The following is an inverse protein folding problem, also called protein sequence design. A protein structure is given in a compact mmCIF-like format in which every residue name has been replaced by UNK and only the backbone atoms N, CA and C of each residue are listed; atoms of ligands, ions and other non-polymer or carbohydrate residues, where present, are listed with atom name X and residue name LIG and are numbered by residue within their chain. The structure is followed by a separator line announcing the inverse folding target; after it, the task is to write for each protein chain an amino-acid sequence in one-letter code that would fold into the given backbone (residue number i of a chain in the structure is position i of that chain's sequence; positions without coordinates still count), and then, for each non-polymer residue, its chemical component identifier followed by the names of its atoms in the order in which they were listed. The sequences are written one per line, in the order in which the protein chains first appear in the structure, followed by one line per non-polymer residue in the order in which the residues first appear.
data_IF_455079107221
#
_entry.id   IF_455079107221
#
_cell.length_a   1.000
_cell.length_b   1.000
_cell.length_c   1.000
_cell.angle_alpha   90.00
_cell.angle_beta   90.00
_cell.angle_gamma   90.00
#
_symmetry.space_group_name_H-M   'P 1'
#
loop_
_entity.id
_entity.type
_entity.pdbx_description
1 polymer ?
#
# COMPACT_ATOMS: atom_id res chain seq x y z
N UNK A 1 16.41 -20.14 11.11
CA UNK A 1 15.40 -20.40 9.78
C UNK A 1 16.04 -19.45 8.99
N UNK A 2 16.34 -19.71 7.27
CA UNK A 2 16.75 -18.44 6.30
C UNK A 2 15.70 -17.42 5.74
N UNK A 3 16.41 -16.81 5.48
CA UNK A 3 15.64 -15.45 4.91
C UNK A 3 14.30 -16.41 3.95
N UNK A 4 15.14 -17.00 3.03
CA UNK A 4 14.23 -18.21 1.71
C UNK A 4 12.50 -18.68 2.70
N UNK A 5 13.07 -19.76 3.82
CA UNK A 5 12.27 -20.10 4.67
C UNK A 5 11.12 -19.29 5.41
N UNK A 6 11.73 -18.27 5.50
CA UNK A 6 10.88 -17.26 6.45
C UNK A 6 9.82 -17.04 5.54
N UNK A 7 10.12 -16.45 4.13
CA UNK A 7 9.85 -16.13 3.48
C UNK A 7 8.30 -16.91 2.64
N UNK A 8 9.10 -18.04 2.42
CA UNK A 8 7.79 -19.30 1.80
C UNK A 8 7.17 -19.58 2.73
N UNK A 9 7.32 -19.67 4.30
CA UNK A 9 6.37 -19.53 5.25
C UNK A 9 5.47 -18.74 5.46
N UNK A 10 5.36 -17.42 5.17
CA UNK A 10 4.85 -16.52 4.98
C UNK A 10 3.77 -16.21 3.84
N UNK A 11 4.27 -16.71 2.73
CA UNK A 11 3.44 -16.91 1.53
C UNK A 11 2.58 -18.37 1.73
N UNK A 12 2.90 -19.27 2.26
CA UNK A 12 2.23 -20.42 2.57
C UNK A 12 0.95 -19.97 3.73
N UNK A 13 1.08 -19.27 4.44
CA UNK A 13 0.47 -18.38 5.52
C UNK A 13 -0.57 -17.68 4.82
N UNK A 14 -0.32 -17.11 4.32
CA UNK A 14 -1.19 -15.82 3.42
C UNK A 14 -2.10 -16.59 2.16
N UNK A 15 -1.77 -17.76 1.53
CA UNK A 15 -2.49 -18.99 0.71
C UNK A 15 -3.38 -19.91 1.48
N UNK A 16 -2.57 -19.94 2.54
CA UNK A 16 -3.72 -20.78 3.69
C UNK A 16 -4.97 -19.64 4.32
N UNK A 17 -4.69 -18.69 4.57
CA UNK A 17 -5.44 -17.75 4.90
C UNK A 17 -6.84 -17.82 3.73
N UNK A 18 -6.32 -17.48 2.49
CA UNK A 18 -7.46 -17.45 0.98
C UNK A 18 -8.09 -18.09 0.91
N UNK A 19 -7.15 -19.85 1.52
CA UNK A 19 -8.53 -21.00 0.77
C UNK A 19 -9.42 -21.08 2.04
N UNK A 20 -8.88 -20.97 3.84
CA UNK A 20 -9.88 -21.09 4.41
C UNK A 20 -11.04 -19.81 4.24
N UNK A 21 -10.87 -18.66 3.67
CA UNK A 21 -12.16 -17.90 3.31
C UNK A 21 -12.68 -18.89 2.43
N UNK A 22 -12.37 -19.27 1.04
CA UNK A 22 -12.75 -19.77 0.46
C UNK A 22 -13.80 -20.83 0.57
N UNK A 23 -12.96 -21.47 1.38
CA UNK A 23 -13.88 -23.30 2.32
C UNK A 23 -15.00 -22.29 2.70
N UNK A 24 -15.09 -21.38 3.57
CA UNK A 24 -15.92 -20.91 4.56
C UNK A 24 -15.58 -21.00 5.62
N UNK A 25 -14.50 -21.58 6.27
CA UNK A 25 -14.07 -21.76 7.45
C UNK A 25 -13.90 -20.38 8.34
N UNK A 26 -14.11 -19.59 8.37
CA UNK A 26 -13.95 -17.99 8.55
C UNK A 26 -15.30 -18.27 9.67
N UNK A 27 -16.22 -19.13 9.68
CA UNK A 27 -17.49 -18.76 9.97
C UNK A 27 -18.57 -17.45 9.67
N UNK A 28 -17.99 -16.88 8.37
CA UNK A 28 -18.49 -16.07 8.22
C UNK A 28 -19.23 -16.41 6.94
N UNK A 29 -20.86 -16.25 6.52
CA UNK A 29 -21.33 -16.51 4.96
C UNK A 29 -20.99 -14.88 4.32
N UNK A 30 -19.86 -14.88 3.61
CA UNK A 30 -19.88 -14.24 2.63
C UNK A 30 -21.33 -13.92 1.70
N UNK A 31 -22.10 -13.62 1.88
CA UNK A 31 -23.64 -13.31 1.04
C UNK A 31 -23.67 -12.88 -0.28
N UNK A 32 -23.71 -13.63 -1.34
CA UNK A 32 -23.79 -13.00 -2.54
C UNK A 32 -25.07 -12.69 -3.04
N UNK A 33 -25.11 -11.38 -2.54
CA UNK A 33 -26.26 -10.92 -3.24
C UNK A 33 -26.31 -10.03 -4.30
N UNK A 34 -27.23 -9.46 -5.16
CA UNK A 34 -27.25 -8.88 -6.71
C UNK A 34 -26.93 -7.02 -5.99
N UNK A 35 -27.15 -6.68 -4.97
CA UNK A 35 -27.14 -5.16 -4.20
C UNK A 35 -26.24 -4.93 -3.51
N UNK A 36 -25.25 -5.78 -3.37
CA UNK A 36 -24.41 -5.94 -2.07
C UNK A 36 -23.00 -6.18 -2.58
N UNK A 37 -22.57 -5.13 -2.45
CA UNK A 37 -20.87 -5.10 -3.46
C UNK A 37 -20.33 -6.20 -3.08
N UNK A 38 -19.90 -7.21 -4.25
CA UNK A 38 -19.18 -8.68 -4.07
C UNK A 38 -17.98 -8.72 -2.75
N UNK A 39 -17.61 -9.13 -2.32
CA UNK A 39 -16.15 -9.73 -1.54
C UNK A 39 -15.66 -8.68 -0.63
N UNK A 40 -16.63 -8.66 0.38
CA UNK A 40 -15.99 -7.49 1.87
C UNK A 40 -16.38 -8.10 3.20
N UNK A 41 -15.98 -8.78 3.68
CA UNK A 41 -15.90 -8.76 5.18
C UNK A 41 -14.42 -8.02 6.01
N UNK A 42 -15.43 -6.81 6.65
CA UNK A 42 -14.50 -5.80 7.39
C UNK A 42 -15.19 -5.83 8.94
N UNK A 43 -14.88 -6.74 9.60
CA UNK A 43 -15.09 -7.30 11.34
C UNK A 43 -13.71 -6.96 11.91
N UNK A 44 -14.26 -6.43 12.79
CA UNK A 44 -13.31 -6.13 14.08
C UNK A 44 -12.89 -7.42 14.54
N UNK A 45 -13.42 -8.42 14.68
CA UNK A 45 -13.53 -9.74 15.33
C UNK A 45 -12.38 -11.05 14.52
N UNK A 46 -11.65 -11.18 15.13
CA UNK A 46 -10.93 -12.96 14.73
C UNK A 46 -11.81 -13.54 14.27
N UNK A 47 -11.71 -14.01 13.63
CA UNK A 47 -12.00 -15.42 12.71
C UNK A 47 -11.37 -16.75 12.77
N UNK A 48 -11.31 -17.63 12.89
CA UNK A 48 -10.83 -18.73 12.95
C UNK A 48 -9.81 -18.51 11.82
N UNK A 49 -10.18 -18.38 10.63
CA UNK A 49 -9.13 -18.09 9.55
C UNK A 49 -7.94 -17.18 10.12
N UNK A 50 -8.46 -15.80 10.82
CA UNK A 50 -7.38 -14.89 11.09
C UNK A 50 -6.66 -15.54 12.28
N UNK A 51 -7.09 -15.94 13.52
CA UNK A 51 -6.15 -16.30 14.28
C UNK A 51 -5.22 -17.60 13.92
N UNK A 52 -5.84 -18.86 13.17
CA UNK A 52 -4.62 -18.93 12.25
C UNK A 52 -3.59 -18.75 11.04
N UNK A 53 -4.01 -18.09 10.41
CA UNK A 53 -2.91 -17.96 9.14
C UNK A 53 -2.77 -16.14 8.70
N UNK A 54 -2.83 -15.54 9.87
CA UNK A 54 -2.41 -13.92 10.04
C UNK A 54 -0.96 -14.38 10.16
N UNK A 55 0.06 -13.19 9.48
CA UNK A 55 1.75 -13.58 10.38
C UNK A 55 1.56 -13.24 11.10
N UNK A 56 0.76 -11.91 11.62
CA UNK A 56 1.06 -11.63 12.92
C UNK A 56 0.81 -12.41 14.35
N UNK A 57 -0.04 -13.58 13.80
CA UNK A 57 -0.17 -14.67 14.66
C UNK A 57 0.88 -15.30 15.09
N UNK A 58 1.79 -15.63 13.82
CA UNK A 58 3.64 -16.16 13.86
C UNK A 58 4.39 -15.52 14.21
N UNK A 59 4.85 -14.40 13.70
CA UNK A 59 5.67 -13.26 13.47
C UNK A 59 5.30 -12.17 14.10
N UNK A 60 6.43 -11.37 14.80
CA UNK A 60 6.29 -10.42 15.21
C UNK A 60 6.79 -9.51 13.87
N UNK A 61 6.00 -8.64 13.02
CA UNK A 61 6.46 -8.17 11.70
C UNK A 61 7.52 -7.24 11.94
N UNK A 62 7.49 -6.64 12.83
CA UNK A 62 8.73 -5.09 13.27
C UNK A 62 10.25 -6.00 13.56
N UNK A 63 10.05 -6.99 13.95
CA UNK A 63 11.46 -8.10 13.56
C UNK A 63 11.72 -8.60 12.46
N UNK A 64 11.08 -8.83 11.59
CA UNK A 64 11.82 -8.71 10.34
C UNK A 64 12.30 -8.58 9.60
N UNK A 65 13.34 -9.15 8.56
CA UNK A 65 14.63 -8.72 7.82
C UNK A 65 14.23 -7.73 7.07
N UNK A 66 14.29 -6.75 6.70
CA UNK A 66 13.94 -5.29 5.77
C UNK A 66 13.57 -5.93 4.58
N UNK A 67 13.88 -7.36 4.13
CA UNK A 67 14.12 -7.91 2.60
C UNK A 67 12.73 -8.37 2.74
N UNK A 68 12.24 -9.29 3.93
CA UNK A 68 10.54 -9.98 4.17
C UNK A 68 9.38 -8.56 4.04
N UNK A 69 9.84 -7.72 4.85
CA UNK A 69 8.90 -6.46 5.41
C UNK A 69 8.64 -5.73 3.69
N UNK A 70 9.78 -5.38 2.98
CA UNK A 70 9.78 -5.06 1.52
C UNK A 70 8.99 -5.94 0.60
N UNK A 71 8.63 -7.27 0.60
CA UNK A 71 7.80 -7.85 -0.32
C UNK A 71 6.62 -8.24 0.70
N UNK A 72 5.95 -7.58 1.69
CA UNK A 72 4.78 -7.85 2.66
C UNK A 72 4.16 -7.34 1.57
N UNK A 73 3.79 -5.85 1.09
CA UNK A 73 2.83 -5.39 0.37
C UNK A 73 2.38 -6.01 -0.53
N UNK A 74 3.05 -6.44 -1.42
CA UNK A 74 2.79 -7.36 -2.62
C UNK A 74 1.76 -8.94 -1.94
N UNK A 75 2.50 -9.09 -1.07
CA UNK A 75 1.98 -10.56 -0.72
C UNK A 75 0.52 -10.28 -0.06
N UNK A 76 0.22 -9.27 0.68
CA UNK A 76 -0.65 -8.67 1.40
C UNK A 76 -1.88 -8.74 0.12
N UNK A 77 -1.72 -8.47 -1.06
CA UNK A 77 -2.62 -8.00 -1.65
C UNK A 77 -3.75 -9.42 -1.55
N UNK A 78 -2.86 -10.66 -2.26
CA UNK A 78 -3.48 -12.01 -2.46
C UNK A 78 -4.85 -12.11 -1.49
N UNK A 79 -4.82 -11.59 -0.29
CA UNK A 79 -5.48 -11.57 0.74
C UNK A 79 -6.93 -11.15 0.14
N UNK A 80 -6.69 -10.01 -0.49
CA UNK A 80 -8.13 -9.07 -1.10
C UNK A 80 -9.17 -10.29 -2.19
N UNK A 81 -8.51 -11.46 -2.53
CA UNK A 81 -9.26 -12.56 -2.94
C UNK A 81 -10.40 -12.80 -1.90
N UNK A 82 -10.32 -12.86 -0.70
CA UNK A 82 -11.03 -12.97 0.19
C UNK A 82 -11.54 -12.25 1.37
N UNK A 83 -10.70 -11.43 1.54
CA UNK A 83 -11.06 -9.92 3.06
C UNK A 83 -10.19 -8.60 2.49
N UNK A 84 -10.99 -7.70 2.44
CA UNK A 84 -10.14 -6.76 2.25
C UNK A 84 -9.00 -5.65 2.88
N UNK A 85 -9.35 -5.57 3.74
CA UNK A 85 -8.11 -4.78 4.51
C UNK A 85 -7.87 -5.96 6.05
N UNK A 86 -7.25 -6.91 6.82
CA UNK A 86 -7.16 -7.40 7.72
C UNK A 86 -5.93 -6.98 8.60
N UNK A 87 -5.74 -7.45 9.64
CA UNK A 87 -4.77 -7.18 10.50
C UNK A 87 -3.30 -6.95 10.45
N UNK A 88 -2.88 -7.98 9.32
CA UNK A 88 -1.76 -7.93 8.54
C UNK A 88 -1.44 -6.53 8.10
N UNK A 89 -2.34 -5.74 6.96
CA UNK A 89 -2.41 -4.61 6.72
C UNK A 89 -1.59 -3.72 7.63
N UNK A 90 -2.73 -3.47 8.56
CA UNK A 90 -2.95 -2.88 9.40
C UNK A 90 -1.58 -2.80 10.30
N UNK A 91 -0.97 -3.66 10.11
CA UNK A 91 0.35 -3.70 11.44
C UNK A 91 1.50 -2.97 10.23
N UNK A 92 1.61 -4.07 9.34
CA UNK A 92 2.66 -3.46 7.80
C UNK A 92 2.40 -1.58 7.98
N UNK A 93 1.59 -1.39 7.97
CA UNK A 93 0.93 0.25 7.68
C UNK A 93 1.56 0.73 8.62
N UNK A 94 1.19 0.41 9.79
CA UNK A 94 1.69 1.21 11.09
C UNK A 94 3.07 0.98 11.64
N UNK A 95 3.81 0.11 11.13
CA UNK A 95 5.13 0.06 11.59
C UNK A 95 6.07 0.61 10.53
N UNK A 96 5.23 0.48 8.82
CA UNK A 96 5.98 1.63 7.88
C UNK A 96 5.67 2.90 8.58
N UNK A 97 4.41 3.53 9.11
CA UNK A 97 4.28 4.76 9.39
C UNK A 97 5.03 5.22 10.17
N UNK A 98 5.76 4.66 11.41
CA UNK A 98 6.45 4.65 12.77
C UNK A 98 7.94 4.54 11.86
N UNK A 99 8.85 3.69 11.23
CA UNK A 99 10.31 4.08 10.36
C UNK A 99 9.94 5.28 9.99
N UNK A 100 9.30 5.81 8.79
CA UNK A 100 9.03 6.95 8.25
C UNK A 100 9.76 8.21 9.64
N UNK A 101 8.62 8.07 10.31
CA UNK A 101 8.66 8.73 11.54
C UNK A 101 10.06 9.16 11.89
N UNK A 102 11.02 8.29 12.26
CA UNK A 102 12.50 7.89 12.65
C UNK A 102 13.09 8.12 11.44
N UNK A 103 12.87 8.14 10.07
CA UNK A 103 14.07 7.95 9.56
C UNK A 103 13.94 9.09 8.41
N UNK A 104 12.92 9.83 8.38
CA UNK A 104 12.61 10.68 7.40
C UNK A 104 13.63 11.67 7.50
N UNK A 105 14.40 12.14 8.12
CA UNK A 105 15.75 13.06 7.96
C UNK A 105 16.93 12.03 7.02
N UNK A 106 16.75 10.57 6.90
CA UNK A 106 17.86 10.74 6.03
C UNK A 106 17.33 9.72 4.76
N UNK A 107 15.77 9.70 4.37
CA UNK A 107 15.43 9.52 3.42
C UNK A 107 15.66 10.36 2.62
N UNK A 108 16.32 10.74 1.02
CA UNK A 108 16.68 11.85 0.37
C UNK A 108 15.51 12.87 -0.03
N UNK A 109 14.38 12.31 -0.58
CA UNK A 109 12.86 12.65 -0.76
C UNK A 109 12.60 13.71 0.38
N UNK A 110 12.86 13.08 1.70
CA UNK A 110 11.79 13.72 2.38
C UNK A 110 12.31 15.19 3.04
N UNK A 111 14.21 14.73 2.79
CA UNK A 111 14.90 16.39 3.14
C UNK A 111 14.38 17.85 2.98
N UNK A 112 13.75 17.74 2.19
CA UNK A 112 13.29 19.01 1.88
C UNK A 112 11.82 19.41 1.42
N UNK A 113 10.91 18.23 1.39
CA UNK A 113 9.54 17.82 1.23
C UNK A 113 9.11 17.79 2.31
N UNK A 114 8.77 18.48 3.56
CA UNK A 114 7.94 18.39 4.39
C UNK A 114 6.59 18.24 4.53
N UNK A 115 5.99 18.85 3.53
CA UNK A 115 4.55 18.40 3.04
C UNK A 115 4.34 17.28 2.68
N UNK A 116 5.01 16.75 1.35
CA UNK A 116 4.72 14.86 1.59
C UNK A 116 4.68 14.61 2.67
N UNK A 117 5.91 14.05 3.67
CA UNK A 117 5.94 13.90 4.60
C UNK A 117 4.84 13.77 5.88
N UNK A 118 4.05 15.26 5.91
CA UNK A 118 3.27 15.32 6.43
C UNK A 118 1.66 14.42 5.56
N UNK A 119 1.88 14.51 4.22
CA UNK A 119 0.73 13.76 3.33
C UNK A 119 0.58 12.39 3.52
N UNK A 120 1.59 11.60 3.88
CA UNK A 120 1.97 10.48 4.04
C UNK A 120 1.57 9.80 5.16
N UNK A 121 1.68 10.93 6.13
CA UNK A 121 1.95 10.93 7.56
C UNK A 121 0.14 10.33 7.71
N UNK A 122 -0.36 11.33 7.38
CA UNK A 122 -1.65 11.80 7.03
C UNK A 122 -2.31 10.49 6.38
N UNK A 123 -2.04 9.81 5.63
CA UNK A 123 -2.39 8.72 4.48
C UNK A 123 -2.45 7.42 5.49
N UNK A 124 -1.45 7.29 6.52
CA UNK A 124 -1.23 6.14 7.19
C UNK A 124 -2.27 6.45 8.55
N UNK A 125 -2.26 7.77 9.30
CA UNK A 125 -2.83 7.91 10.22
C UNK A 125 -4.56 7.53 9.84
N UNK A 126 -5.20 7.93 8.87
CA UNK A 126 -6.99 7.59 8.47
C UNK A 126 -6.82 6.39 7.91
N UNK A 127 -5.84 5.20 7.63
CA UNK A 127 -6.18 3.72 7.50
C UNK A 127 -5.67 3.10 9.05
N UNK A 128 -5.22 4.12 9.93
CA UNK A 128 -4.90 3.33 10.92
C UNK A 128 -5.88 3.82 12.53
N UNK A 129 -6.95 4.34 12.13
CA UNK A 129 -7.94 5.39 12.67
C UNK A 129 -8.55 4.06 13.47
N UNK A 130 -8.86 4.25 14.69
CA UNK A 130 -9.80 3.09 15.60
C UNK A 130 -11.38 3.57 15.16
N UNK A 131 -12.15 2.85 14.80
CA UNK A 131 -13.62 3.12 14.22
C UNK A 131 -14.62 3.91 15.26
N UNK A 132 -14.24 2.79 16.44
CA UNK A 132 -14.54 3.76 17.97
C UNK A 132 -14.68 5.26 18.09
N UNK A 133 -13.33 5.58 17.85
CA UNK A 133 -12.81 6.87 18.01
C UNK A 133 -13.48 8.23 16.95
N UNK A 134 -13.50 7.31 15.77
CA UNK A 134 -14.34 7.88 14.48
C UNK A 134 -15.93 8.23 14.65
N UNK A 135 -16.27 7.08 15.39
CA UNK A 135 -17.60 6.83 16.03
C UNK A 135 -18.59 7.87 16.67
N UNK A 136 -17.67 7.87 17.43
CA UNK A 136 -17.48 8.69 18.97
C UNK A 136 -18.03 10.42 18.65
N UNK A 137 -17.13 10.38 17.31
CA UNK A 137 -16.68 12.26 17.41
C UNK A 137 -17.68 12.49 16.07
N UNK A 138 -17.68 11.72 15.12
CA UNK A 138 -18.14 11.53 13.51
C UNK A 138 -18.76 10.43 13.15
N UNK A 139 -19.81 9.65 13.48
CA UNK A 139 -20.39 8.56 13.22
C UNK A 139 -20.51 8.61 12.08
N UNK A 140 -21.19 9.32 11.24
CA UNK A 140 -21.61 9.24 10.02
C UNK A 140 -20.16 9.44 8.86
N UNK A 141 -18.77 9.70 9.12
CA UNK A 141 -17.46 9.43 8.63
C UNK A 141 -17.37 8.17 8.61
N UNK A 142 -17.68 7.20 9.72
CA UNK A 142 -17.52 5.51 9.97
C UNK A 142 -17.15 5.06 8.69
N UNK A 143 -18.10 4.60 7.75
CA UNK A 143 -18.34 3.79 6.41
C UNK A 143 -17.04 4.28 5.70
N UNK A 144 -17.25 5.82 5.64
CA UNK A 144 -16.46 6.38 4.66
C UNK A 144 -14.80 5.73 4.58
N UNK A 145 -14.45 6.08 6.08
CA UNK A 145 -13.33 5.92 6.82
C UNK A 145 -13.22 4.57 6.70
N UNK A 146 -13.45 3.94 7.51
CA UNK A 146 -13.59 2.46 7.93
C UNK A 146 -13.61 1.56 7.35
N UNK A 147 -14.47 1.40 6.59
CA UNK A 147 -15.20 0.38 5.57
C UNK A 147 -15.13 0.58 4.61
N UNK A 148 -15.84 1.80 3.43
CA UNK A 148 -15.55 2.23 2.09
C UNK A 148 -14.30 2.55 1.56
N UNK A 149 -12.84 2.80 2.68
CA UNK A 149 -11.80 3.51 2.54
C UNK A 149 -11.65 4.81 1.56
N UNK A 150 -12.83 5.41 1.39
CA UNK A 150 -12.81 6.34 0.19
C UNK A 150 -12.03 7.51 0.82
N UNK A 151 -12.29 7.86 2.04
CA UNK A 151 -11.10 9.10 2.29
C UNK A 151 -9.52 8.74 1.93
N UNK A 152 -9.47 7.63 2.58
CA UNK A 152 -8.10 7.20 2.24
C UNK A 152 -7.81 7.03 0.99
N UNK A 153 -8.52 6.83 -0.27
CA UNK A 153 -8.36 6.58 -1.61
C UNK A 153 -8.53 8.31 -1.96
N UNK A 154 -9.17 9.15 -1.67
CA UNK A 154 -9.38 10.31 -1.79
C UNK A 154 -7.47 11.09 -1.56
N UNK A 155 -7.01 10.40 -0.92
CA UNK A 155 -5.31 11.08 -0.75
C UNK A 155 -4.58 9.95 -1.16
N UNK A 156 -5.06 8.91 -1.32
CA UNK A 156 -3.67 7.80 -1.67
C UNK A 156 -3.47 8.25 -3.27
N UNK A 157 -4.37 8.78 -4.05
CA UNK A 157 -4.19 8.67 -5.58
C UNK A 157 -3.32 10.05 -5.58
N UNK A 158 -3.88 11.38 -5.11
CA UNK A 158 -2.93 12.47 -5.11
C UNK A 158 -1.86 12.51 -4.97
N UNK A 159 -1.56 11.56 -3.12
CA UNK A 159 -0.08 11.64 -2.76
C UNK A 159 0.48 10.38 -3.72
N UNK A 160 0.25 9.39 -4.37
CA UNK A 160 0.92 8.53 -4.98
C UNK A 160 1.61 9.91 -6.20
N UNK A 161 0.58 10.06 -6.83
CA UNK A 161 1.45 11.07 -7.62
C UNK A 161 2.00 12.33 -7.59
N UNK A 162 2.02 12.86 -6.52
CA UNK A 162 3.02 13.52 -6.09
C UNK A 162 4.20 13.17 -5.86
N UNK A 163 4.24 11.82 -5.38
CA UNK A 163 5.48 10.89 -4.76
C UNK A 163 6.28 10.57 -5.69
N UNK A 164 5.52 10.01 -7.16
CA UNK A 164 6.11 9.88 -8.20
C UNK A 164 7.04 10.82 -8.85
N UNK A 165 6.01 11.89 -8.77
CA UNK A 165 6.68 13.50 -9.42
C UNK A 165 8.14 13.58 -8.86
N UNK A 166 8.06 13.45 -7.24
CA UNK A 166 9.00 13.72 -6.47
C UNK A 166 10.05 13.06 -6.70
N UNK A 167 10.01 11.85 -6.74
CA UNK A 167 11.33 10.97 -7.45
C UNK A 167 11.63 11.13 -9.14
N UNK A 168 10.45 11.15 -9.91
CA UNK A 168 11.00 11.59 -11.00
C UNK A 168 10.99 12.82 -11.91
N UNK A 169 12.26 14.15 -10.74
CA UNK A 169 12.30 15.21 -10.90
C UNK A 169 13.11 15.74 -12.74
N UNK A 170 13.70 14.52 -12.73
CA UNK A 170 14.63 15.00 -14.15
C UNK A 170 14.09 15.07 -15.33
N UNK A 171 12.72 14.26 -15.42
CA UNK A 171 11.79 14.40 -16.17
C UNK A 171 10.49 15.21 -16.38
N UNK A 172 10.11 15.49 -14.96
CA UNK A 172 8.51 16.23 -14.18
C UNK A 172 9.00 16.81 -13.48
N UNK A 173 8.23 18.32 -13.21
CA UNK A 173 8.37 19.07 -12.59
C UNK A 173 6.61 18.83 -11.48
N UNK A 174 7.29 19.12 -10.26
CA UNK A 174 5.74 19.09 -9.52
C UNK A 174 4.26 18.99 -9.93
N UNK A 175 4.10 20.59 -10.91
CA UNK A 175 2.95 20.57 -11.47
C UNK A 175 2.59 19.12 -12.47
N UNK A 176 3.48 18.69 -12.60
CA UNK A 176 3.51 17.48 -13.86
C UNK A 176 3.91 18.10 -15.18
N UNK A 177 4.59 19.33 -15.49
CA UNK A 177 5.15 19.63 -16.73
C UNK A 177 6.58 19.25 -16.98
N UNK A 178 6.20 18.46 -18.26
CA UNK A 178 7.76 17.70 -18.81
C UNK A 178 8.72 18.50 -19.16
N UNK A 179 10.03 18.54 -18.47
CA UNK A 179 11.32 18.83 -18.52
C UNK A 179 12.22 18.72 -19.49
N UNK A 180 12.04 17.01 -19.45
CA UNK A 180 12.93 15.89 -20.45
C UNK A 180 12.08 15.04 -21.00
N UNK A 181 12.30 14.84 -21.79
CA UNK A 181 11.31 13.55 -23.43
C UNK A 181 11.41 12.06 -22.87
N UNK A 182 10.39 11.69 -22.80
CA UNK A 182 9.49 10.28 -22.66
C UNK A 182 8.53 9.64 -23.42
N UNK A 183 9.04 8.27 -23.76
CA UNK A 183 7.90 7.61 -24.30
C UNK A 183 7.15 6.04 -23.17
N UNK A 184 6.21 6.39 -23.84
CA UNK A 184 4.83 5.39 -22.66
C UNK A 184 4.57 4.74 -24.17
N UNK A 185 4.27 2.87 -23.82
CA UNK A 185 3.65 2.25 -24.32
C UNK A 185 2.19 2.24 -24.69
N UNK A 186 1.25 2.54 -25.29
CA UNK A 186 -0.08 2.76 -25.77
C UNK A 186 -0.58 1.20 -26.66
N UNK A 187 -2.09 1.33 -26.40
CA UNK A 187 -2.70 0.53 -27.98
C UNK A 187 -2.08 0.92 -29.11
N UNK A 188 -2.01 2.05 -29.27
CA UNK A 188 -2.09 2.78 -30.55
C UNK A 188 -0.31 2.77 -30.87
N UNK A 189 0.58 2.20 -30.41
CA UNK A 189 2.02 2.39 -30.11
C UNK A 189 2.34 3.42 -29.51
N UNK A 190 3.62 4.20 -29.29
CA UNK A 190 4.14 4.92 -28.30
C UNK A 190 3.55 6.35 -28.26
N UNK A 191 3.46 6.69 -27.06
CA UNK A 191 2.91 8.00 -26.84
C UNK A 191 4.40 8.72 -26.09
N UNK A 192 4.94 9.91 -26.76
CA UNK A 192 5.32 10.68 -26.88
C UNK A 192 5.18 11.76 -26.01
N UNK A 193 5.73 12.19 -24.78
CA UNK A 193 5.86 13.12 -23.89
C UNK A 193 7.29 14.09 -24.17
N UNK A 194 7.20 15.25 -24.51
CA UNK A 194 8.13 16.04 -25.26
C UNK A 194 8.13 17.89 -25.25
N UNK A 195 7.25 17.82 -23.83
CA UNK A 195 7.51 19.64 -23.41
C UNK A 195 6.63 19.95 -24.58
N UNK A 196 6.22 19.90 -25.60
CA UNK A 196 5.96 20.95 -26.79
C UNK A 196 4.10 20.22 -26.83
N UNK A 197 4.15 19.17 -27.45
CA UNK A 197 2.89 18.87 -27.64
C UNK A 197 2.18 17.99 -26.30
N UNK A 198 2.77 17.58 -26.26
CA UNK A 198 2.00 16.63 -24.27
C UNK A 198 2.97 17.65 -23.31
N UNK A 199 2.93 18.73 -22.99
CA UNK A 199 3.48 19.84 -22.22
C UNK A 199 3.33 19.19 -20.63
N UNK A 200 2.33 17.85 -20.52
CA UNK A 200 2.19 17.72 -18.75
C UNK A 200 1.29 16.60 -18.74
N UNK A 201 1.71 15.81 -17.80
CA UNK A 201 1.28 14.45 -17.37
C UNK A 201 0.63 14.54 -16.37
N UNK A 202 -0.75 13.72 -16.49
CA UNK A 202 -1.42 13.88 -15.18
C UNK A 202 -2.19 12.43 -15.22
N UNK A 203 -1.35 11.76 -15.86
CA UNK A 203 -2.00 10.25 -15.71
C UNK A 203 -0.39 9.38 -14.89
N UNK A 204 -1.56 8.51 -13.36
CA UNK A 204 -0.66 8.23 -12.49
C UNK A 204 -0.25 7.07 -12.86
N UNK A 205 -0.78 5.94 -13.46
CA UNK A 205 -0.08 4.92 -14.32
C UNK A 205 1.01 5.20 -15.53
N UNK A 206 1.19 6.43 -16.12
CA UNK A 206 2.34 6.33 -16.94
C UNK A 206 3.02 7.12 -15.95
N UNK A 207 3.32 8.18 -15.06
CA UNK A 207 4.40 8.37 -14.27
C UNK A 207 5.14 6.64 -13.57
N UNK A 208 4.22 5.53 -12.86
CA UNK A 208 4.04 4.70 -12.45
C UNK A 208 5.35 4.23 -13.73
N UNK A 209 4.94 3.55 -14.81
CA UNK A 209 5.52 3.03 -15.45
C UNK A 209 7.00 3.88 -15.92
N UNK A 210 6.85 5.38 -16.08
CA UNK A 210 8.41 6.49 -15.90
C UNK A 210 9.46 6.20 -14.66
N UNK A 211 8.73 6.08 -13.52
CA UNK A 211 9.34 5.75 -12.79
C UNK A 211 10.10 3.98 -12.49
N UNK A 212 9.06 3.35 -12.36
CA UNK A 212 9.83 1.97 -12.56
C UNK A 212 10.95 1.76 -13.39
N UNK A 213 10.53 2.40 -15.03
CA UNK A 213 11.81 1.98 -16.06
C UNK A 213 13.31 2.95 -15.70
N UNK A 214 13.22 4.11 -15.13
CA UNK A 214 14.01 5.26 -15.51
C UNK A 214 14.81 5.60 -13.52
N UNK A 215 13.84 5.05 -12.44
CA UNK A 215 14.33 5.05 -11.79
C UNK A 215 14.53 4.60 -10.21
N UNK A 216 13.70 3.49 -10.50
CA UNK A 216 13.29 2.78 -9.80
C UNK A 216 14.86 1.56 -9.74
N UNK A 217 15.32 0.98 -8.19
CA UNK A 217 16.45 0.13 -8.51
C UNK A 217 15.93 -1.02 -9.00
N UNK A 218 16.70 -1.65 -9.62
CA UNK A 218 16.83 -3.23 -9.94
C UNK A 218 15.68 -4.47 -8.81
N UNK A 219 16.11 -4.30 -7.36
CA UNK A 219 14.99 -5.06 -6.48
C UNK A 219 13.73 -4.01 -6.62
N UNK A 220 13.27 -2.88 -6.31
CA UNK A 220 12.23 -2.40 -6.63
C UNK A 220 11.38 -2.51 -8.20
N UNK A 221 12.17 -2.68 -9.04
CA UNK A 221 11.43 -2.79 -10.86
C UNK A 221 10.86 -4.40 -10.48
N UNK A 222 11.92 -5.37 -9.81
CA UNK A 222 10.92 -6.82 -9.70
C UNK A 222 9.80 -6.67 -8.44
N UNK A 223 9.79 -5.98 -8.02
CA UNK A 223 8.92 -5.83 -6.60
C UNK A 223 7.30 -5.36 -7.63
N UNK A 224 7.77 -4.23 -8.29
CA UNK A 224 6.47 -3.63 -8.64
C UNK A 224 5.95 -4.32 -9.78
N UNK A 225 6.97 -5.33 -10.73
CA UNK A 225 6.47 -6.15 -11.30
C UNK A 225 5.82 -7.14 -10.90
N UNK A 226 5.85 -7.87 -9.86
CA UNK A 226 5.69 -8.63 -9.07
C UNK A 226 3.85 -8.11 -8.55
N UNK A 227 3.91 -6.81 -8.17
CA UNK A 227 2.81 -5.93 -7.78
C UNK A 227 1.89 -6.07 -8.49
N UNK A 228 2.11 -5.58 -9.79
CA UNK A 228 1.05 -5.83 -11.21
C UNK A 228 0.63 -6.78 -11.40
N UNK A 229 1.71 -7.88 -11.52
CA UNK A 229 0.64 -9.36 -11.63
C UNK A 229 -0.05 -9.40 -10.27
N UNK A 230 0.32 -9.51 -9.40
CA UNK A 230 -0.50 -10.02 -8.42
C UNK A 230 -1.91 -9.09 -8.13
N UNK A 231 -1.54 -7.59 -8.50
CA UNK A 231 -3.08 -6.87 -8.62
C UNK A 231 -4.07 -7.50 -9.88
N UNK A 232 -2.96 -7.56 -11.36
CA UNK A 232 -4.03 -8.33 -12.41
C UNK A 232 -4.85 -10.28 -12.18
N UNK A 233 -3.94 -10.52 -11.39
CA UNK A 233 -4.28 -11.60 -10.92
C UNK A 233 -5.67 -11.46 -9.72
N UNK A 234 -5.91 -11.01 -8.90
CA UNK A 234 -6.93 -10.81 -7.78
C UNK A 234 -8.03 -9.91 -8.38
N UNK A 235 -7.69 -9.18 -9.26
CA UNK A 235 -8.60 -7.78 -9.60
C UNK A 235 -9.12 -8.39 -10.69
N UNK A 236 -8.46 -9.34 -11.55
CA UNK A 236 -9.24 -9.93 -12.77
C UNK A 236 -9.05 -9.03 -13.64
N UNK A 237 -8.37 -7.64 -13.76
CA UNK A 237 -8.35 -6.85 -14.51
C UNK A 237 -7.33 -6.56 -15.54
N UNK A 238 -7.15 -6.10 -16.43
CA UNK A 238 -6.33 -5.94 -17.28
C UNK A 238 -4.92 -5.08 -17.05
N UNK A 239 -3.46 -5.50 -17.37
CA UNK A 239 -2.86 -4.45 -16.97
C UNK A 239 -2.41 -3.41 -17.89
N UNK A 240 -2.60 -3.34 -19.05
CA UNK A 240 -3.05 -2.73 -20.59
C UNK A 240 -1.59 -2.60 -20.58
N UNK A 241 -0.82 -1.55 -22.02
CA UNK A 241 0.02 -1.55 -22.61
C UNK A 241 1.34 -1.17 -21.77
N UNK A 242 1.13 -0.28 -20.73
CA UNK A 242 2.19 0.09 -20.13
C UNK A 242 2.05 -0.42 -18.21
N UNK A 243 1.22 -1.61 -17.89
CA UNK A 243 1.29 -2.42 -17.11
C UNK A 243 0.72 -1.90 -15.86
N UNK A 244 -0.19 -0.80 -15.81
CA UNK A 244 -0.56 0.06 -14.44
C UNK A 244 -1.97 0.27 -15.39
N UNK A 245 -2.57 0.08 -15.73
CA UNK A 245 -4.03 0.71 -16.57
C UNK A 245 -4.56 0.76 -15.20
N UNK A 246 -5.01 -0.60 -14.67
CA UNK A 246 -5.74 -0.61 -13.40
C UNK A 246 -6.19 0.92 -12.43
N UNK A 247 -4.38 1.37 -12.17
CA UNK A 247 -4.25 2.29 -11.15
C UNK A 247 -5.26 3.87 -11.83
N UNK A 248 -5.38 4.18 -13.06
CA UNK A 248 -6.11 5.22 -13.68
C UNK A 248 -7.29 5.14 -13.92
N UNK A 249 -7.79 2.95 -14.24
CA UNK A 249 -9.26 3.12 -14.12
C UNK A 249 -9.53 3.09 -12.52
N UNK A 250 -9.52 2.83 -11.46
CA UNK A 250 -9.67 2.72 -10.22
C UNK A 250 -9.80 4.48 -9.71
N UNK A 251 -8.90 5.46 -10.46
CA UNK A 251 -9.02 6.63 -10.04
C UNK A 251 -10.23 7.11 -11.40
N UNK A 252 -10.59 7.15 -12.07
CA UNK A 252 -11.55 7.08 -12.75
C UNK A 252 -13.11 6.65 -12.43
N UNK A 253 -12.89 5.41 -11.53
CA UNK A 253 -13.93 4.94 -10.73
C UNK A 253 -14.12 6.03 -9.50
N UNK A 254 -13.39 6.06 -8.92
CA UNK A 254 -13.65 7.18 -7.50
C UNK A 254 -14.31 8.41 -8.04
N UNK A 255 -13.26 9.30 -9.15
CA UNK A 255 -13.75 10.41 -9.49
C UNK A 255 -15.14 10.83 -10.29
N UNK A 256 -15.67 9.43 -10.94
CA UNK A 256 -17.24 9.67 -11.37
C UNK A 256 -18.21 8.85 -9.95
N UNK A 257 -17.33 8.84 -9.02
CA UNK A 257 -18.29 8.03 -8.14
C UNK A 257 -19.29 6.70 -8.56
N UNK A 258 -18.86 6.38 -9.19
CA UNK A 258 -19.08 4.71 -9.31
C UNK A 258 -18.45 3.55 -8.29
N UNK A 259 -18.92 2.44 -7.88
CA UNK A 259 -19.10 1.96 -7.02
C UNK A 259 -16.96 1.57 -7.14
N UNK A 260 -16.61 2.12 -5.93
CA UNK A 260 -15.34 2.43 -5.65
C UNK A 260 -14.56 1.28 -4.62
N UNK A 261 -13.91 -0.13 -4.96
CA UNK A 261 -14.09 -1.54 -3.94
C UNK A 261 -13.08 -1.02 -2.69
N UNK A 262 -12.76 -0.98 -1.88
CA UNK A 262 -12.47 -0.53 -0.46
C UNK A 262 -10.46 -1.24 -0.54
N UNK A 263 -11.05 -2.70 -0.93
CA UNK A 263 -9.96 -3.46 -1.78
C UNK A 263 -8.75 -2.38 -2.72
N UNK A 264 -9.17 -1.96 -3.71
CA UNK A 264 -8.53 -0.84 -4.17
C UNK A 264 -7.58 -0.09 -3.99
N UNK A 265 -8.43 0.76 -2.71
CA UNK A 265 -7.65 1.68 -1.95
C UNK A 265 -6.56 0.55 -0.95
N UNK A 266 -6.49 -0.28 -0.49
CA UNK A 266 -5.82 -1.09 -0.12
C UNK A 266 -4.65 -1.55 -0.64
N UNK A 267 -4.77 -1.67 -2.21
CA UNK A 267 -3.78 -2.19 -3.13
C UNK A 267 -2.94 -0.67 -3.17
N UNK A 268 -3.70 0.49 -3.18
CA UNK A 268 -2.93 2.05 -3.48
C UNK A 268 -2.29 1.78 -2.30
N UNK A 269 -2.69 2.23 -1.06
CA UNK A 269 -1.57 1.84 0.27
C UNK A 269 -0.61 0.91 -0.02
N UNK A 270 -0.81 -0.24 -0.45
CA UNK A 270 0.27 -1.33 -0.15
C UNK A 270 2.01 -0.56 -1.36
N UNK A 271 0.80 0.06 -2.77
CA UNK A 271 1.85 0.70 -3.74
C UNK A 271 2.46 1.48 -2.81
N UNK A 272 1.95 2.63 -2.11
CA UNK A 272 3.26 4.07 -1.62
C UNK A 272 4.09 3.42 -0.41
N UNK A 273 3.40 1.82 0.05
CA UNK A 273 4.15 1.57 1.22
C UNK A 273 5.46 0.86 0.30
N UNK A 274 5.11 0.20 -0.95
CA UNK A 274 6.20 -0.45 -1.03
C UNK A 274 7.48 0.10 -1.89
N UNK A 275 6.90 1.17 -2.42
CA UNK A 275 7.92 2.34 -2.86
C UNK A 275 8.92 3.07 -2.11
N UNK A 276 8.17 3.36 -0.64
CA UNK A 276 8.81 4.14 0.23
C UNK A 276 9.59 2.70 1.00
N UNK A 277 9.39 1.48 1.35
CA UNK A 277 9.82 0.77 1.92
C UNK A 277 11.43 0.93 1.09
N UNK A 278 11.33 0.55 -0.03
CA UNK A 278 11.84 -0.04 -1.24
C UNK A 278 13.76 1.65 -0.82
N UNK A 279 13.30 2.75 -0.89
CA UNK A 279 13.97 4.12 -1.07
C UNK A 279 14.54 4.05 0.46
N UNK A 280 13.86 3.29 1.48
CA UNK A 280 15.04 3.34 2.95
C UNK A 280 15.68 2.59 2.68
N UNK A 281 17.51 3.40 3.39
CA UNK A 281 18.33 2.68 2.81
C UNK A 281 18.61 1.48 4.00
N UNK A 282 18.84 0.43 4.12
CA UNK A 282 19.12 -1.38 5.24
C UNK A 282 20.03 -0.89 5.78
N UNK A 283 21.27 -0.07 6.32
CA UNK A 283 21.87 0.58 7.46
C UNK A 283 21.11 1.16 8.13
N UNK A 284 20.08 2.11 7.49
CA UNK A 284 18.78 3.23 8.30
C UNK A 284 17.78 2.55 8.59
N UNK A 285 17.20 1.42 8.19
CA UNK A 285 15.95 0.44 8.84
C UNK A 285 16.64 0.17 10.04
N UNK A 286 17.82 -0.77 9.95
CA UNK A 286 18.36 -1.68 11.09
C UNK A 286 18.35 -0.93 12.18
N UNK A 287 18.92 -0.01 12.08
CA UNK A 287 19.47 1.38 12.86
C UNK A 287 18.04 1.83 13.70
N UNK A 288 17.27 2.15 12.53
CA UNK A 288 15.69 2.79 13.78
C UNK A 288 15.03 2.19 14.19
N UNK A 289 15.02 0.83 13.29
CA UNK A 289 14.27 -0.49 14.06
C UNK A 289 14.73 -0.87 15.31
N UNK A 290 15.93 -0.96 15.90
CA UNK A 290 17.01 -1.26 17.37
C UNK A 290 16.42 -0.34 18.16
N UNK A 291 16.83 1.05 18.05
CA UNK A 291 16.35 2.41 18.30
C UNK A 291 14.89 1.85 19.32
N UNK A 292 13.94 2.02 18.05
CA UNK A 292 12.82 1.85 18.45
C UNK A 292 11.99 0.51 19.18
N UNK A 293 12.79 -0.53 19.46
CA UNK A 293 12.85 -1.70 20.15
C UNK A 293 13.23 -1.17 21.49
N UNK A 294 14.21 -0.50 21.58
CA UNK A 294 14.97 0.17 23.00
C UNK A 294 13.88 0.93 23.59
N UNK A 295 13.10 2.08 22.76
CA UNK A 295 12.08 2.65 23.33
C UNK A 295 11.12 2.13 23.93
N UNK A 296 10.92 0.99 22.71
CA UNK A 296 9.35 0.22 23.55
C UNK A 296 9.70 -0.40 24.46
N UNK A 297 10.66 -1.25 24.82
CA UNK A 297 10.95 -1.86 26.09
C UNK A 297 10.82 -1.00 27.08
N UNK A 298 11.70 0.05 27.26
CA UNK A 298 11.79 1.45 28.02
C UNK A 298 10.01 1.51 28.52
N UNK A 299 9.08 2.16 27.59
CA UNK A 299 7.78 2.39 28.28
C UNK A 299 7.38 1.33 28.31
N UNK A 300 7.16 0.26 28.09
CA UNK A 300 6.52 -1.16 28.63
C UNK A 300 6.92 -0.90 29.89
N UNK A 301 8.61 -1.00 30.52
CA UNK A 301 9.09 -0.77 31.81
C UNK A 301 8.37 0.43 32.96
N UNK A 302 8.01 1.07 32.23
CA UNK A 302 7.27 2.48 32.90
C UNK A 302 6.24 2.32 32.78
N UNK A 303 5.88 1.30 32.48
CA UNK A 303 3.98 1.36 32.21
C UNK A 303 3.28 2.22 32.04
N UNK A 304 3.66 2.38 30.67
CA UNK A 304 3.27 3.31 29.46
C UNK A 304 2.92 2.40 28.65
N UNK A 305 1.11 1.62 28.58
CA UNK A 305 0.88 0.98 27.35
C UNK A 305 0.92 0.82 26.17
N UNK A 306 1.15 0.09 25.26
CA UNK A 306 0.45 1.25 24.01
C UNK A 306 -0.81 1.32 23.63
N UNK A 307 -1.37 2.45 22.75
CA UNK A 307 -2.76 3.07 23.13
C UNK A 307 -3.34 1.56 22.12
N UNK A 308 -3.00 0.92 21.42
CA UNK A 308 -3.15 -0.54 20.39
C UNK A 308 -3.07 -1.55 21.57
#
# INVERSE_FOLDING_TARGET
MTYQEILRDIEKLVNSYVECWIKGESGIRITRGPHVSRRTYLGNNITPCEQKYLIIAHYNLHELPLQIVRRLPVILIKTHKAQNVNRDHKYLWAWTAQIISEASREIEFFKNNGELLRQIRLLFRVNLMPGIRLASTFPELVDFATYEFILSACLAFPLLERLLKTLCTEHIEIDGRVVKPFKIPSAKGLISYDGKKKKRISRIGHLLYLFENYYASTALKEALKDFRLTCAEVYEEGMGPYGYYFVDHWRNILLHGEEFWPTMNAALVNLITLIILHEIPSDVYYERREKMRENLKFQLNIGIRSPF
#
